data_IF_048799277598
#
_entry.id   IF_048799277598
#
_cell.length_a   1.000
_cell.length_b   1.000
_cell.length_c   1.000
_cell.angle_alpha   90.00
_cell.angle_beta   90.00
_cell.angle_gamma   90.00
#
_symmetry.space_group_name_H-M   'P 1'
#
loop_
_entity.id
_entity.type
_entity.pdbx_description
1 polymer ?
#
# COMPACT_ATOMS: atom_id res chain seq x y z
N UNK A 1 8.12 3.88 -11.33
CA UNK A 1 8.72 3.13 -10.55
C UNK A 1 8.89 3.63 -9.03
N UNK A 2 8.35 3.38 -8.22
CA UNK A 2 8.57 4.04 -6.85
C UNK A 2 8.66 3.98 -5.81
N UNK A 3 9.47 2.33 -5.53
CA UNK A 3 9.97 2.07 -4.31
C UNK A 3 11.29 2.39 -4.12
N UNK A 4 12.28 2.70 -4.84
CA UNK A 4 13.65 3.60 -4.67
C UNK A 4 13.48 4.94 -3.90
N UNK A 5 12.57 5.44 -4.75
CA UNK A 5 11.87 6.68 -3.88
C UNK A 5 11.32 6.65 -2.62
N UNK A 6 10.42 5.59 -2.27
CA UNK A 6 10.17 5.02 -1.02
C UNK A 6 11.36 5.28 -0.29
N UNK A 7 12.20 4.42 -0.28
CA UNK A 7 13.52 4.13 -0.01
C UNK A 7 13.86 5.44 0.71
N UNK A 8 14.44 6.12 -0.57
CA UNK A 8 15.22 7.50 -0.11
C UNK A 8 14.03 8.44 0.67
N UNK A 9 13.27 8.60 0.51
CA UNK A 9 11.95 9.41 1.54
C UNK A 9 12.48 8.77 2.81
N UNK A 10 12.40 7.22 3.13
CA UNK A 10 12.46 7.00 4.24
C UNK A 10 13.72 7.42 5.07
N UNK A 11 14.81 7.47 4.50
CA UNK A 11 15.95 7.36 5.13
C UNK A 11 16.36 9.28 5.04
N UNK A 12 15.98 9.62 4.00
CA UNK A 12 16.21 11.27 4.57
C UNK A 12 15.45 11.69 5.73
N UNK A 13 14.22 11.45 5.74
CA UNK A 13 13.59 11.60 6.98
C UNK A 13 14.00 10.82 8.24
N UNK A 14 15.38 9.57 8.24
CA UNK A 14 15.78 9.18 9.71
C UNK A 14 16.49 8.25 8.96
N UNK A 15 18.07 8.24 8.66
CA UNK A 15 18.78 7.37 8.64
C UNK A 15 18.34 6.03 9.52
N UNK A 16 18.70 5.32 8.82
CA UNK A 16 18.49 3.92 9.13
C UNK A 16 18.91 2.64 8.83
N UNK A 17 19.37 1.01 9.16
CA UNK A 17 19.13 -0.01 8.65
C UNK A 17 18.17 -0.34 8.48
N UNK A 18 18.79 -1.60 7.18
CA UNK A 18 17.98 -2.15 6.24
C UNK A 18 16.48 -2.96 6.87
N UNK A 19 17.09 -3.30 8.30
CA UNK A 19 15.73 -4.15 9.27
C UNK A 19 15.17 -3.01 9.86
N UNK A 20 15.62 -2.00 10.02
CA UNK A 20 14.80 -0.64 10.77
C UNK A 20 13.71 -0.30 9.68
N UNK A 21 14.05 -0.08 8.62
CA UNK A 21 13.63 0.49 7.10
C UNK A 21 12.65 -0.49 6.71
N UNK A 22 12.64 -2.11 6.96
CA UNK A 22 11.78 -2.96 6.55
C UNK A 22 10.39 -2.36 7.90
N UNK A 23 11.12 -2.27 9.22
CA UNK A 23 9.86 -2.36 10.45
C UNK A 23 9.43 -1.08 10.03
N UNK A 24 9.92 0.12 9.86
CA UNK A 24 9.41 1.21 9.39
C UNK A 24 8.38 1.36 8.18
N UNK A 25 8.74 0.38 6.96
CA UNK A 25 7.53 0.21 6.25
C UNK A 25 5.95 -0.49 6.71
N UNK A 26 6.56 -1.67 7.41
CA UNK A 26 5.51 -2.42 7.86
C UNK A 26 4.60 -1.64 9.00
N UNK A 27 5.17 -0.27 9.56
CA UNK A 27 4.34 0.46 10.12
C UNK A 27 4.03 1.70 9.59
N UNK A 28 4.65 2.49 8.96
CA UNK A 28 3.99 4.06 8.41
C UNK A 28 4.38 4.36 7.31
N UNK A 29 4.92 3.62 5.90
CA UNK A 29 5.21 3.88 4.69
C UNK A 29 4.57 2.81 4.33
N UNK A 30 4.22 1.34 4.88
CA UNK A 30 3.28 0.34 4.09
C UNK A 30 2.09 0.65 3.34
N UNK A 31 1.23 1.89 4.30
CA UNK A 31 0.30 2.68 3.79
C UNK A 31 -0.33 3.06 2.32
N UNK A 32 1.31 3.02 1.92
CA UNK A 32 1.04 3.62 -0.01
C UNK A 32 2.09 2.73 -0.81
N UNK A 33 2.41 2.18 -0.28
CA UNK A 33 3.79 1.38 -1.03
C UNK A 33 4.03 -0.04 -0.16
N UNK A 34 3.06 -1.19 -0.64
CA UNK A 34 3.83 -2.48 0.06
C UNK A 34 5.44 -2.78 -0.76
N UNK A 35 6.13 -3.66 -0.02
CA UNK A 35 7.35 -3.98 -0.40
C UNK A 35 7.86 -5.08 0.40
N UNK A 36 8.34 -6.23 -0.26
CA UNK A 36 8.30 -7.46 1.08
C UNK A 36 10.10 -7.26 1.33
N UNK A 37 10.41 -6.97 2.49
CA UNK A 37 11.63 -7.57 3.11
C UNK A 37 12.83 -7.69 1.91
N UNK A 38 12.72 -8.42 1.26
CA UNK A 38 13.71 -9.16 0.14
C UNK A 38 14.07 -7.98 -0.84
N UNK A 39 12.60 -7.40 -1.55
CA UNK A 39 12.55 -6.08 -2.33
C UNK A 39 13.12 -5.12 -1.80
N UNK A 40 13.18 -4.60 -0.18
CA UNK A 40 13.73 -3.36 -0.12
C UNK A 40 15.35 -3.49 0.30
N UNK A 41 15.92 -4.74 0.72
CA UNK A 41 17.15 -5.30 0.58
C UNK A 41 17.77 -5.06 -0.90
N UNK A 42 17.00 -5.68 -1.90
CA UNK A 42 17.52 -5.57 -3.27
C UNK A 42 17.25 -3.84 -3.34
N UNK A 43 16.16 -3.32 -3.59
CA UNK A 43 16.51 -2.17 -4.06
C UNK A 43 17.64 -1.08 -3.51
N UNK A 44 17.85 -1.60 -1.85
CA UNK A 44 19.02 -0.70 -0.83
C UNK A 44 20.29 -0.93 -1.95
N UNK A 45 20.69 -2.09 -1.97
CA UNK A 45 21.49 -2.72 -2.59
C UNK A 45 22.44 -1.91 -4.35
N UNK A 46 20.82 -1.69 -5.18
CA UNK A 46 21.08 -0.74 -6.02
C UNK A 46 21.25 0.68 -6.06
N UNK A 47 20.57 1.03 -5.24
CA UNK A 47 20.76 2.48 -4.69
C UNK A 47 22.27 3.01 -4.30
N UNK A 48 23.04 1.84 -3.38
CA UNK A 48 24.11 1.89 -2.96
C UNK A 48 24.86 2.23 -4.45
N UNK A 49 24.84 0.84 -5.41
CA UNK A 49 25.64 1.26 -6.19
C UNK A 49 25.44 2.20 -7.27
N UNK A 50 24.86 2.70 -7.63
CA UNK A 50 23.83 4.24 -7.85
C UNK A 50 24.42 5.56 -7.13
N UNK A 51 25.25 5.29 -6.17
CA UNK A 51 26.34 6.53 -5.41
C UNK A 51 24.68 7.03 -5.07
N UNK A 52 23.20 6.87 -4.60
CA UNK A 52 22.38 7.45 -3.92
C UNK A 52 22.17 7.72 -2.83
N UNK A 53 22.99 6.32 -2.18
CA UNK A 53 23.25 6.04 -0.92
C UNK A 53 24.51 5.50 -0.32
N UNK A 54 24.82 5.74 0.84
CA UNK A 54 25.87 5.30 1.51
C UNK A 54 25.74 3.99 2.84
N UNK A 55 26.45 3.07 3.24
CA UNK A 55 26.29 2.86 4.20
C UNK A 55 27.25 3.50 5.20
N UNK A 56 26.78 3.86 6.41
CA UNK A 56 27.62 4.43 7.76
C UNK A 56 28.37 3.71 8.05
N UNK A 57 29.64 3.98 8.52
CA UNK A 57 30.63 3.54 9.00
C UNK A 57 30.55 3.07 10.57
N UNK A 58 30.53 2.00 10.99
CA UNK A 58 30.61 1.56 12.47
C UNK A 58 31.60 1.52 12.92
N UNK A 59 31.79 1.80 14.35
CA UNK A 59 32.86 2.05 15.03
C UNK A 59 33.29 0.51 15.74
N UNK A 60 32.74 -0.36 15.50
CA UNK A 60 33.43 -1.69 15.76
C UNK A 60 32.66 -2.45 14.98
N UNK A 61 33.18 -3.26 13.79
CA UNK A 61 32.45 -4.25 12.99
C UNK A 61 32.63 -5.41 13.45
N UNK A 62 31.36 -6.06 14.49
CA UNK A 62 31.21 -6.81 14.75
C UNK A 62 30.66 -7.97 13.58
N UNK A 63 30.59 -9.24 13.53
CA UNK A 63 30.21 -10.09 12.74
C UNK A 63 28.37 -10.32 12.70
N UNK A 64 27.31 -9.41 11.95
CA UNK A 64 26.39 -9.26 12.18
C UNK A 64 25.63 -8.34 12.62
N UNK A 65 26.39 -6.64 12.57
CA UNK A 65 26.03 -5.58 12.94
C UNK A 65 24.97 -4.78 11.59
N UNK A 66 23.99 -4.32 11.94
CA UNK A 66 22.87 -4.06 11.54
C UNK A 66 23.86 -2.62 10.27
N UNK A 67 24.18 -2.38 8.83
CA UNK A 67 24.51 -1.49 8.36
C UNK A 67 23.30 -0.04 8.48
N UNK A 68 23.52 0.45 8.80
CA UNK A 68 22.69 1.76 8.58
C UNK A 68 23.14 2.52 6.85
N UNK A 69 22.25 3.21 6.81
CA UNK A 69 22.28 3.92 5.21
C UNK A 69 21.67 5.38 5.81
N UNK A 70 22.56 6.29 4.90
CA UNK A 70 22.16 7.83 4.71
C UNK A 70 22.34 7.86 3.10
N UNK A 71 21.35 9.00 2.65
CA UNK A 71 21.05 9.30 1.49
C UNK A 71 22.22 10.44 1.17
N UNK A 72 22.76 10.29 0.05
CA UNK A 72 24.09 11.06 -0.60
C UNK A 72 23.42 12.52 -1.24
N UNK A 73 23.96 13.55 -1.33
CA UNK A 73 24.06 14.63 -2.24
C UNK A 73 22.68 13.75 -3.64
N UNK A 74 23.39 13.61 -4.08
CA UNK A 74 22.61 12.80 -5.79
C UNK A 74 21.88 11.99 -5.22
N UNK A 75 21.30 11.10 -4.06
CA UNK A 75 20.24 10.86 -3.43
C UNK A 75 18.77 11.84 -3.30
N UNK A 76 19.66 12.81 -2.88
CA UNK A 76 18.36 13.85 -2.54
C UNK A 76 17.71 14.44 -4.18
N UNK A 77 18.93 14.80 -5.25
CA UNK A 77 18.61 15.09 -6.37
C UNK A 77 17.95 14.60 -7.05
N UNK A 78 18.25 13.20 -6.91
CA UNK A 78 16.97 12.35 -7.39
C UNK A 78 15.63 12.55 -7.22
N UNK A 79 15.55 12.54 -5.85
CA UNK A 79 14.29 12.46 -5.04
C UNK A 79 13.61 13.87 -5.70
N UNK A 80 13.98 15.15 -5.57
CA UNK A 80 13.70 16.73 -6.06
C UNK A 80 13.45 16.36 -7.31
N UNK A 81 14.00 15.96 -8.33
CA UNK A 81 13.64 15.77 -9.97
C UNK A 81 12.19 14.47 -9.96
N UNK A 82 11.99 13.59 -8.99
CA UNK A 82 11.04 12.56 -9.01
C UNK A 82 9.92 13.62 -8.91
N UNK A 83 10.03 14.01 -7.60
CA UNK A 83 8.88 14.64 -6.89
C UNK A 83 8.36 16.07 -7.92
N UNK A 84 9.30 16.05 -9.21
CA UNK A 84 8.51 17.22 -9.94
C UNK A 84 8.28 16.58 -11.61
N UNK A 85 8.46 15.29 -11.81
CA UNK A 85 8.45 14.41 -12.65
C UNK A 85 6.77 14.68 -13.03
N UNK A 86 6.31 14.80 -14.36
CA UNK A 86 5.24 14.80 -14.52
C UNK A 86 4.52 13.33 -15.28
N UNK A 87 3.56 12.77 -14.32
CA UNK A 87 2.98 11.55 -14.30
C UNK A 87 1.57 11.67 -15.01
N UNK A 88 1.00 10.84 -16.01
CA UNK A 88 -0.36 10.74 -16.14
C UNK A 88 -1.16 10.19 -15.15
N UNK A 89 -1.92 10.41 -15.24
CA UNK A 89 -3.24 9.47 -14.05
C UNK A 89 -3.43 8.33 -14.37
N UNK A 90 -2.68 7.18 -13.99
CA UNK A 90 -2.74 5.62 -13.89
C UNK A 90 -4.37 4.98 -13.84
N UNK A 91 -4.75 4.48 -15.35
CA UNK A 91 -5.45 3.72 -15.22
C UNK A 91 -6.17 2.80 -13.99
N UNK A 92 -7.11 3.03 -13.69
CA UNK A 92 -7.43 1.33 -12.73
C UNK A 92 -7.83 0.38 -13.25
N UNK A 93 -6.67 -0.70 -13.33
CA UNK A 93 -6.47 -2.08 -13.98
C UNK A 93 -6.60 -3.02 -12.65
N UNK A 94 -7.88 -2.97 -12.46
CA UNK A 94 -8.19 -4.21 -11.56
C UNK A 94 -8.59 -5.23 -11.50
N UNK A 95 -8.49 -6.67 -11.29
CA UNK A 95 -8.32 -7.68 -11.57
C UNK A 95 -10.11 -8.25 -11.00
N UNK A 96 -10.86 -7.99 -10.03
CA UNK A 96 -11.80 -8.35 -9.53
C UNK A 96 -12.89 -7.58 -9.77
N UNK A 97 -12.66 -6.52 -10.72
CA UNK A 97 -13.48 -5.34 -11.06
C UNK A 97 -13.81 -5.95 -12.75
N UNK A 98 -12.86 -6.34 -13.12
CA UNK A 98 -12.51 -7.26 -14.60
C UNK A 98 -13.28 -8.88 -14.02
N UNK A 99 -13.00 -9.48 -13.05
CA UNK A 99 -14.35 -10.78 -12.85
C UNK A 99 -15.51 -10.62 -12.98
N UNK A 100 -15.85 -9.24 -11.79
CA UNK A 100 -17.33 -9.07 -11.86
C UNK A 100 -18.05 -8.79 -13.38
N UNK A 101 -17.36 -7.96 -14.14
CA UNK A 101 -17.77 -7.98 -15.24
C UNK A 101 -17.79 -9.35 -15.85
N UNK A 102 -16.91 -10.30 -15.50
CA UNK A 102 -16.82 -11.92 -16.77
C UNK A 102 -18.15 -12.21 -16.10
N UNK A 103 -18.85 -12.15 -14.91
CA UNK A 103 -19.91 -13.19 -14.54
C UNK A 103 -21.22 -12.41 -14.94
N UNK A 104 -21.35 -11.12 -16.04
CA UNK A 104 -22.67 -11.03 -16.98
C UNK A 104 -22.84 -12.13 -17.97
N UNK A 105 -21.78 -12.44 -18.04
CA UNK A 105 -21.16 -13.73 -19.30
C UNK A 105 -21.37 -14.91 -19.12
N UNK A 106 -20.48 -15.43 -17.81
CA UNK A 106 -20.58 -17.16 -17.50
C UNK A 106 -21.68 -17.57 -16.29
N UNK A 107 -22.41 -16.56 -15.76
CA UNK A 107 -23.03 -16.68 -14.77
C UNK A 107 -22.07 -16.29 -13.36
N UNK A 108 -22.49 -16.43 -12.73
CA UNK A 108 -22.06 -16.20 -10.80
C UNK A 108 -22.52 -17.46 -9.79
N UNK A 109 -21.72 -17.74 -9.41
CA UNK A 109 -21.64 -19.04 -8.21
C UNK A 109 -21.94 -18.43 -6.53
N UNK A 110 -22.34 -19.36 -5.78
CA UNK A 110 -22.01 -19.11 -4.47
C UNK A 110 -20.16 -18.66 -4.06
N UNK A 111 -19.12 -19.14 -4.53
CA UNK A 111 -17.99 -19.64 -4.71
C UNK A 111 -17.64 -18.20 -5.26
N UNK A 112 -18.18 -17.51 -6.00
CA UNK A 112 -17.50 -16.10 -6.38
C UNK A 112 -18.15 -15.18 -5.54
N UNK A 113 -19.25 -14.95 -5.02
CA UNK A 113 -19.64 -14.16 -3.91
C UNK A 113 -18.76 -14.53 -2.51
N UNK A 114 -18.71 -15.84 -2.14
CA UNK A 114 -17.54 -15.74 -0.98
C UNK A 114 -16.34 -15.09 -1.18
N UNK A 115 -15.68 -15.23 -2.49
CA UNK A 115 -14.37 -14.66 -2.80
C UNK A 115 -14.86 -13.14 -2.35
N UNK A 116 -15.72 -12.57 -3.05
CA UNK A 116 -15.95 -10.88 -2.81
C UNK A 116 -16.34 -10.41 -1.22
N UNK A 117 -16.94 -11.15 -0.46
CA UNK A 117 -16.69 -11.41 0.75
C UNK A 117 -15.91 -11.37 1.62
N UNK A 118 -14.96 -12.53 1.42
CA UNK A 118 -13.20 -12.14 1.94
C UNK A 118 -12.97 -10.72 1.29
N UNK A 119 -13.27 -10.77 0.22
CA UNK A 119 -12.78 -9.04 -0.01
C UNK A 119 -12.73 -8.03 0.50
N UNK A 120 -14.24 -8.08 1.21
CA UNK A 120 -14.79 -7.05 1.91
C UNK A 120 -14.36 -6.91 3.21
N UNK A 121 -14.26 -8.12 3.44
CA UNK A 121 -13.24 -8.29 5.29
C UNK A 121 -11.88 -7.57 4.95
N UNK A 122 -11.09 -8.12 4.22
CA UNK A 122 -9.82 -7.38 4.27
C UNK A 122 -9.80 -6.18 3.84
N UNK A 123 -10.35 -5.71 2.82
CA UNK A 123 -10.94 -4.37 2.66
C UNK A 123 -10.87 -3.61 4.17
N UNK A 124 -12.05 -4.01 4.74
CA UNK A 124 -12.63 -3.58 5.75
C UNK A 124 -11.60 -3.49 7.38
N UNK A 125 -10.67 -4.49 7.22
CA UNK A 125 -9.43 -4.57 7.92
C UNK A 125 -8.55 -3.34 8.04
N UNK A 126 -8.21 -3.61 6.82
CA UNK A 126 -7.61 -2.11 6.50
C UNK A 126 -8.11 -0.85 6.86
N UNK A 127 -9.50 -0.64 6.92
CA UNK A 127 -9.89 0.64 6.51
C UNK A 127 -9.59 0.92 8.04
N UNK A 128 -10.23 0.01 8.87
CA UNK A 128 -10.33 0.13 10.37
C UNK A 128 -8.83 0.72 10.76
N UNK A 129 -7.59 -0.33 10.43
CA UNK A 129 -6.51 0.11 10.94
C UNK A 129 -5.86 1.76 10.40
N UNK A 130 -6.76 1.53 9.42
CA UNK A 130 -6.31 3.42 9.04
C UNK A 130 -6.69 4.33 9.60
N UNK A 131 -8.54 4.00 9.49
CA UNK A 131 -8.68 4.79 10.82
C UNK A 131 -8.58 5.31 12.24
N UNK A 132 -7.71 3.81 12.49
CA UNK A 132 -7.25 4.05 14.11
C UNK A 132 -6.12 4.42 13.93
N UNK A 133 -5.22 5.10 12.86
CA UNK A 133 -3.97 5.62 12.71
C UNK A 133 -4.52 7.18 12.76
N UNK A 134 -5.62 7.33 11.69
CA UNK A 134 -5.85 8.77 11.78
C UNK A 134 -6.25 9.77 13.20
N UNK A 135 -6.96 8.75 13.54
CA UNK A 135 -7.17 9.25 15.33
C UNK A 135 -5.48 9.11 15.87
N UNK A 136 -4.98 8.27 16.57
CA UNK A 136 -3.57 8.42 17.24
C UNK A 136 -2.96 9.92 16.10
N UNK A 137 -2.91 10.07 14.96
CA UNK A 137 -2.28 10.95 14.77
C UNK A 137 -3.31 12.45 15.17
N UNK A 138 -4.28 12.68 15.00
CA UNK A 138 -4.94 13.82 15.34
C UNK A 138 -4.60 13.91 16.70
N UNK A 139 -4.52 13.06 17.64
CA UNK A 139 -4.69 13.38 18.85
C UNK A 139 -2.94 13.46 19.58
N UNK A 140 -2.39 13.33 18.69
CA UNK A 140 -0.90 13.72 18.76
C UNK A 140 -0.27 15.42 18.59
N UNK A 141 -1.33 16.31 17.60
CA UNK A 141 -1.38 17.46 17.59
C UNK A 141 -0.47 17.42 15.97
N UNK A 142 -0.87 17.92 15.23
CA UNK A 142 -0.51 17.92 13.53
C UNK A 142 0.63 19.38 13.61
N UNK A 143 1.70 19.54 13.78
CA UNK A 143 2.63 20.37 14.21
C UNK A 143 3.24 21.24 12.83
N UNK A 144 3.74 20.27 11.75
CA UNK A 144 4.86 20.19 11.05
C UNK A 144 4.10 20.12 9.92
N UNK A 145 4.77 20.95 8.63
CA UNK A 145 4.91 20.30 6.97
C UNK A 145 4.41 19.07 6.80
N UNK A 146 5.28 18.39 7.55
CA UNK A 146 5.73 16.82 6.96
C UNK A 146 4.13 16.30 7.52
N UNK A 147 3.68 16.10 8.74
CA UNK A 147 2.74 15.74 9.85
C UNK A 147 0.91 15.98 8.27
N UNK A 148 1.32 17.34 8.22
CA UNK A 148 0.20 17.79 7.12
C UNK A 148 0.07 16.80 5.57
N UNK A 149 1.10 16.72 5.20
CA UNK A 149 1.86 16.06 4.19
C UNK A 149 1.47 14.53 4.20
N UNK A 150 1.73 13.59 5.64
CA UNK A 150 1.77 12.34 5.80
C UNK A 150 0.16 12.10 6.09
N UNK A 151 -0.55 13.15 6.61
CA UNK A 151 -1.57 13.36 6.94
C UNK A 151 -2.87 13.30 5.49
N UNK A 152 -2.30 13.61 4.31
CA UNK A 152 -3.04 13.85 3.23
C UNK A 152 -2.80 12.45 2.42
N UNK A 153 -1.83 12.13 2.97
CA UNK A 153 -1.61 10.68 2.13
C UNK A 153 -2.45 9.30 2.61
N UNK A 154 -2.63 9.58 3.99
CA UNK A 154 -3.66 8.63 4.75
C UNK A 154 -4.86 8.51 4.86
N UNK A 155 -5.17 10.09 4.47
CA UNK A 155 -6.75 10.37 3.65
C UNK A 155 -6.80 9.55 2.50
N UNK A 156 -6.26 9.88 1.77
CA UNK A 156 -6.41 8.76 0.14
C UNK A 156 -6.71 7.27 0.39
N UNK A 157 -5.94 6.83 1.32
CA UNK A 157 -5.83 5.21 1.84
C UNK A 157 -6.79 5.16 2.56
N UNK A 158 -7.83 6.16 3.74
CA UNK A 158 -9.32 5.89 4.16
C UNK A 158 -9.89 6.01 2.89
N UNK A 159 -10.15 6.89 2.17
CA UNK A 159 -11.05 6.50 1.18
C UNK A 159 -11.06 5.98 -0.25
N UNK A 160 -9.61 5.32 -0.30
CA UNK A 160 -9.94 4.12 -1.64
C UNK A 160 -10.32 2.83 -0.72
N UNK A 161 -9.65 2.80 0.47
CA UNK A 161 -10.85 1.41 1.17
C UNK A 161 -12.07 1.92 1.59
N UNK A 162 -12.40 2.77 1.72
CA UNK A 162 -14.14 3.28 1.99
C UNK A 162 -14.73 2.65 0.47
N UNK A 163 -14.21 3.14 -0.71
CA UNK A 163 -14.78 3.06 -2.10
C UNK A 163 -14.74 1.34 -2.23
N UNK A 164 -13.48 0.82 -1.73
CA UNK A 164 -13.60 -0.89 -2.09
C UNK A 164 -14.74 -1.42 -0.98
N UNK A 165 -14.69 -1.47 -0.17
CA UNK A 165 -16.10 -1.59 1.12
C UNK A 165 -17.26 -1.49 0.41
N UNK A 166 -17.64 -0.07 0.64
CA UNK A 166 -19.35 0.25 -0.13
C UNK A 166 -19.44 -0.26 -1.56
N UNK A 167 -18.27 -0.27 -2.65
CA UNK A 167 -18.35 -0.97 -3.87
C UNK A 167 -18.76 -2.91 -4.19
N UNK A 168 -17.70 -3.29 -2.98
CA UNK A 168 -18.30 -4.91 -3.06
C UNK A 168 -19.61 -5.07 -2.01
N UNK A 169 -19.64 -4.12 -0.59
CA UNK A 169 -21.32 -4.68 -0.21
C UNK A 169 -22.11 -4.19 -1.24
N UNK A 170 -22.39 -3.19 -2.29
CA UNK A 170 -23.15 -3.29 -3.04
C UNK A 170 -22.99 -4.55 -4.53
N UNK A 171 -21.62 -5.06 -4.49
CA UNK A 171 -21.41 -6.39 -5.68
C UNK A 171 -22.15 -7.48 -4.84
N UNK A 172 -21.90 -7.65 -3.59
CA UNK A 172 -22.66 -9.06 -3.10
C UNK A 172 -24.14 -8.61 -2.75
N UNK A 173 -24.21 -7.80 -2.51
CA UNK A 173 -26.08 -7.52 -3.06
C UNK A 173 -26.57 -7.84 -4.06
N UNK A 174 -26.34 -7.24 -5.15
CA UNK A 174 -26.65 -7.50 -6.34
C UNK A 174 -26.76 -8.93 -7.09
N UNK A 175 -25.38 -9.47 -6.25
CA UNK A 175 -24.84 -10.97 -7.04
C UNK A 175 -25.18 -11.81 -6.21
N UNK A 176 -25.77 -11.57 -5.33
CA UNK A 176 -26.14 -12.55 -4.20
C UNK A 176 -27.58 -12.72 -3.23
N UNK A 177 -28.76 -11.79 -4.63
CA UNK A 177 -29.82 -12.24 -4.78
C UNK A 177 -30.29 -12.79 -6.24
N UNK A 178 -29.53 -12.76 -7.09
CA UNK A 178 -29.49 -14.02 -8.10
C UNK A 178 -29.69 -15.43 -8.51
N UNK A 179 -29.65 -15.84 -6.81
CA UNK A 179 -29.18 -16.96 -6.46
C UNK A 179 -31.11 -18.01 -6.77
N UNK A 180 -31.87 -16.91 -7.24
CA UNK A 180 -32.79 -17.65 -7.24
C UNK A 180 -33.69 -17.02 -8.84
N UNK A 181 -33.04 -18.03 -9.43
CA UNK A 181 -34.61 -18.32 -10.91
C UNK A 181 -34.65 -19.60 -11.14
N UNK A 182 -36.49 -19.93 -10.41
CA UNK A 182 -36.63 -21.32 -11.28
C UNK A 182 -36.39 -22.83 -10.81
N UNK A 183 -36.89 -22.83 -9.44
CA UNK A 183 -37.16 -24.13 -8.57
C UNK A 183 -38.82 -23.94 -8.96
N UNK A 184 -39.07 -23.74 -10.04
CA UNK A 184 -40.73 -23.99 -10.24
C UNK A 184 -40.57 -25.24 -10.34
N UNK A 185 -41.36 -25.68 -9.68
CA UNK A 185 -42.43 -27.36 -9.56
C UNK A 185 -43.10 -27.26 -10.77
N UNK A 186 -43.04 -28.99 -11.35
CA UNK A 186 -44.78 -28.83 -12.59
C UNK A 186 -44.66 -30.33 -12.16
N UNK A 187 -45.86 -30.22 -10.89
CA UNK A 187 -46.73 -31.37 -10.93
C UNK A 187 -47.67 -31.30 -12.03
N UNK A 188 -47.53 -32.53 -12.85
CA UNK A 188 -48.88 -33.42 -13.45
C UNK A 188 -48.26 -34.30 -14.19
#
# INVERSE_FOLDING_TARGET
MSLPHAILTALLEKPSSGLELTRRFDRSIGYFWSATHQQIYRELGKLERAELIRALPTDSPTRGQRKAYEVLAAGRTELERWVHEAEQPRSLRDTLMLRVRATGVVGVDSGFVAELRRHRELHGERLTEYRDFQRRDTDRGRGTERDRVQGLVLQGGVELEEFWVNWLDKAIAELGETEDPTGDTNPS
#
